data_IF_393584405586
#
_entry.id   IF_393584405586
#
_cell.length_a   1.000
_cell.length_b   1.000
_cell.length_c   1.000
_cell.angle_alpha   90.00
_cell.angle_beta   90.00
_cell.angle_gamma   90.00
#
_symmetry.space_group_name_H-M   'P 1'
#
loop_
_entity.id
_entity.type
_entity.pdbx_description
1 polymer ?
#
# COMPACT_ATOMS: atom_id res chain seq x y z
N UNK A 1 -5.61 -19.15 -2.04
CA UNK A 1 -4.97 -17.89 -2.81
C UNK A 1 -3.95 -17.59 -1.51
N UNK A 2 -2.66 -17.23 -1.60
CA UNK A 2 -1.27 -16.65 -0.30
C UNK A 2 -1.87 -15.38 -0.15
N UNK A 3 -1.95 -14.93 1.18
CA UNK A 3 -2.19 -14.32 1.89
C UNK A 3 -0.60 -13.31 2.20
N UNK A 4 -0.16 -12.62 1.85
CA UNK A 4 1.57 -12.28 2.13
C UNK A 4 0.92 -10.92 3.26
N UNK A 5 1.88 -10.62 4.53
CA UNK A 5 1.84 -9.95 5.79
C UNK A 5 2.58 -9.22 5.64
N UNK A 6 2.83 -8.08 6.38
CA UNK A 6 3.96 -7.21 7.12
C UNK A 6 3.90 -7.10 8.54
N UNK A 7 4.20 -7.64 9.30
CA UNK A 7 4.00 -7.41 10.82
C UNK A 7 5.94 -7.28 12.19
N UNK A 8 5.04 -6.69 12.33
CA UNK A 8 6.30 -6.90 13.99
C UNK A 8 5.90 -7.73 14.91
N UNK A 9 6.81 -8.45 15.46
CA UNK A 9 6.76 -9.10 16.67
C UNK A 9 7.61 -9.29 17.58
N UNK A 10 7.78 -9.03 19.04
CA UNK A 10 8.38 -8.46 19.96
C UNK A 10 9.32 -7.50 19.82
N UNK A 11 10.30 -7.33 19.13
CA UNK A 11 11.75 -6.89 19.55
C UNK A 11 11.83 -6.76 17.64
N UNK A 12 11.58 -7.61 16.94
CA UNK A 12 11.56 -8.04 15.49
C UNK A 12 10.46 -7.24 14.86
N UNK A 13 11.28 -5.87 13.88
CA UNK A 13 10.16 -5.19 13.01
C UNK A 13 10.55 -5.50 11.46
N UNK A 14 9.20 -5.00 10.90
CA UNK A 14 9.13 -5.42 9.27
C UNK A 14 9.27 -6.35 8.73
N UNK A 15 8.76 -7.84 9.82
CA UNK A 15 9.24 -9.18 9.54
C UNK A 15 7.99 -9.33 8.42
N UNK A 16 8.38 -10.87 7.40
CA UNK A 16 7.38 -10.71 5.94
C UNK A 16 6.55 -12.22 6.64
N UNK A 17 5.60 -12.75 6.52
CA UNK A 17 4.97 -14.01 6.55
C UNK A 17 3.07 -14.08 5.55
N UNK A 18 3.33 -15.02 5.84
CA UNK A 18 2.17 -15.57 4.75
C UNK A 18 1.15 -16.28 6.13
N UNK A 19 -0.10 -15.75 5.98
CA UNK A 19 -1.43 -16.21 6.96
C UNK A 19 -2.01 -17.54 6.38
N UNK A 20 -1.88 -18.55 7.29
CA UNK A 20 -2.31 -19.35 7.39
C UNK A 20 -3.33 -19.91 8.48
N UNK A 21 -4.49 -20.11 8.29
CA UNK A 21 -5.43 -19.65 9.47
C UNK A 21 -5.16 -18.67 10.61
N UNK A 22 -4.91 -19.10 11.98
CA UNK A 22 -4.93 -18.26 13.08
C UNK A 22 -3.00 -17.93 12.91
N UNK A 23 -2.26 -18.15 12.35
CA UNK A 23 -1.21 -18.35 12.22
C UNK A 23 -0.34 -17.46 11.04
N UNK A 24 0.80 -17.36 11.32
CA UNK A 24 1.75 -16.43 10.83
C UNK A 24 2.74 -17.54 10.22
N UNK A 25 3.18 -17.69 9.28
CA UNK A 25 4.23 -18.61 8.44
C UNK A 25 5.63 -17.56 8.26
N UNK A 26 6.69 -17.62 8.86
CA UNK A 26 7.24 -16.22 8.68
C UNK A 26 8.34 -16.90 7.41
N UNK A 27 8.64 -15.46 6.71
CA UNK A 27 10.08 -15.75 5.86
C UNK A 27 10.85 -14.77 5.72
N UNK A 28 11.96 -14.82 5.46
CA UNK A 28 12.85 -14.24 5.12
C UNK A 28 13.12 -13.60 4.19
N UNK A 29 13.73 -11.94 3.67
CA UNK A 29 13.96 -11.63 2.68
C UNK A 29 12.28 -10.64 2.54
N UNK A 30 12.08 -10.18 0.97
CA UNK A 30 10.98 -9.23 1.00
C UNK A 30 9.62 -9.77 -0.43
N UNK A 31 8.77 -9.09 -0.18
CA UNK A 31 7.65 -9.78 -1.80
C UNK A 31 8.50 -9.37 -2.82
N UNK A 32 9.23 -9.18 -3.16
CA UNK A 32 9.32 -8.78 -4.62
C UNK A 32 10.85 -9.98 -4.74
N UNK A 33 11.63 -10.60 -3.96
CA UNK A 33 12.71 -11.26 -3.95
C UNK A 33 12.66 -12.36 -3.33
N UNK A 34 13.70 -13.13 -3.41
CA UNK A 34 13.29 -14.86 -3.17
C UNK A 34 13.24 -15.11 -1.51
N UNK A 35 11.84 -15.11 -1.51
CA UNK A 35 11.29 -15.83 0.05
C UNK A 35 11.77 -16.70 0.96
N UNK A 36 12.20 -17.11 1.87
CA UNK A 36 12.74 -18.18 2.15
C UNK A 36 12.53 -18.43 3.66
N UNK A 37 11.36 -19.72 3.89
CA UNK A 37 10.67 -19.87 4.93
C UNK A 37 11.69 -19.97 6.15
N UNK A 38 11.59 -19.47 7.31
CA UNK A 38 12.44 -19.28 8.54
C UNK A 38 12.03 -20.39 9.31
N UNK A 39 10.57 -21.50 9.13
CA UNK A 39 10.26 -22.49 9.98
C UNK A 39 10.17 -21.78 11.00
N UNK A 40 9.28 -20.53 10.98
CA UNK A 40 8.81 -20.12 12.46
C UNK A 40 7.55 -19.76 12.26
N UNK A 41 6.88 -20.09 13.26
CA UNK A 41 5.30 -20.30 13.17
C UNK A 41 4.52 -19.24 14.17
N UNK A 42 3.89 -18.01 13.94
CA UNK A 42 3.58 -17.41 14.75
C UNK A 42 2.04 -17.04 14.96
N UNK A 43 1.75 -16.70 16.50
CA UNK A 43 0.37 -16.65 16.12
C UNK A 43 -0.13 -15.24 15.78
N UNK A 44 -1.64 -15.23 15.34
CA UNK A 44 -1.51 -13.79 14.25
C UNK A 44 -2.01 -12.79 15.76
N UNK A 45 -2.55 -13.32 16.58
CA UNK A 45 -2.87 -12.61 18.18
C UNK A 45 -1.32 -12.01 18.64
N UNK A 46 -0.27 -12.45 18.66
CA UNK A 46 0.99 -12.14 19.07
C UNK A 46 1.87 -11.40 17.73
N UNK A 47 1.29 -10.55 16.39
CA UNK A 47 1.81 -10.24 15.95
C UNK A 47 0.79 -8.88 15.80
N UNK A 48 2.06 -7.54 15.22
CA UNK A 48 1.24 -6.07 14.97
C UNK A 48 1.08 -6.13 13.74
N UNK A 49 0.46 -6.10 13.05
CA UNK A 49 0.23 -6.18 11.53
C UNK A 49 0.45 -4.75 10.97
N UNK A 50 1.70 -4.62 9.91
CA UNK A 50 2.00 -2.99 9.40
C UNK A 50 1.58 -3.19 7.89
N UNK A 51 1.77 -1.90 7.45
CA UNK A 51 1.05 -1.86 5.74
C UNK A 51 2.15 -2.67 5.65
N UNK A 52 1.61 -3.60 4.36
CA UNK A 52 2.02 -4.58 3.56
C UNK A 52 3.73 -4.76 2.68
N UNK A 53 3.60 -3.18 2.38
CA UNK A 53 4.60 -2.78 1.90
C UNK A 53 5.16 -1.46 2.16
N UNK A 54 6.46 -0.71 1.87
CA UNK A 54 6.68 0.17 1.99
C UNK A 54 7.13 0.91 0.82
N UNK A 55 5.84 1.50 0.19
CA UNK A 55 6.23 2.46 -1.04
C UNK A 55 7.65 3.08 -1.41
N UNK A 56 7.74 3.00 -2.31
CA UNK A 56 8.78 4.17 -3.29
C UNK A 56 7.60 5.63 -3.75
N UNK A 57 6.54 5.16 -4.26
CA UNK A 57 5.89 6.23 -4.58
C UNK A 57 4.49 6.00 -4.50
N UNK A 58 3.55 6.64 -4.86
CA UNK A 58 1.97 6.36 -4.76
C UNK A 58 1.18 7.73 -5.76
N UNK A 59 0.38 6.58 -6.39
CA UNK A 59 -0.61 7.54 -7.64
C UNK A 59 -1.83 6.79 -7.36
N UNK A 60 -2.64 8.01 -7.25
CA UNK A 60 -3.99 7.80 -7.23
C UNK A 60 -4.60 7.99 -8.21
N UNK A 61 -5.47 7.42 -8.77
CA UNK A 61 -6.26 7.77 -9.85
C UNK A 61 -7.33 8.47 -8.92
N UNK A 62 -7.64 9.47 -10.01
CA UNK A 62 -8.97 10.31 -9.54
C UNK A 62 -9.99 10.08 -10.51
N UNK A 63 -10.99 9.71 -9.70
CA UNK A 63 -12.48 9.94 -9.90
C UNK A 63 -13.13 8.65 -11.19
N UNK A 64 -12.19 7.08 -10.65
CA UNK A 64 -12.22 5.93 -11.68
C UNK A 64 -13.26 5.16 -11.74
N UNK A 65 -14.49 5.81 -11.27
CA UNK A 65 -15.77 5.28 -10.70
C UNK A 65 -17.34 5.32 -12.23
N UNK A 66 -17.08 5.23 -13.16
CA UNK A 66 -17.54 5.37 -13.98
C UNK A 66 -19.65 5.97 -13.80
N UNK A 67 -19.88 4.67 -12.89
CA UNK A 67 -21.56 5.06 -12.72
C UNK A 67 -21.72 5.74 -11.48
N UNK A 68 -20.72 6.24 -10.88
CA UNK A 68 -20.51 7.50 -9.90
C UNK A 68 -20.12 8.30 -10.56
N UNK A 69 -19.83 9.00 -11.60
CA UNK A 69 -19.78 9.98 -12.49
C UNK A 69 -20.64 10.08 -13.10
N UNK A 70 -21.24 9.16 -13.82
CA UNK A 70 -22.79 9.44 -14.15
C UNK A 70 -23.60 9.73 -13.24
N UNK A 71 -23.60 9.49 -11.84
CA UNK A 71 -24.88 9.96 -10.93
C UNK A 71 -24.36 11.36 -10.23
N UNK A 72 -23.11 11.70 -10.14
CA UNK A 72 -22.95 13.24 -10.05
C UNK A 72 -22.65 13.96 -11.05
N UNK A 73 -23.33 13.53 -12.38
CA UNK A 73 -23.26 14.73 -13.37
C UNK A 73 -21.81 15.12 -13.81
N UNK A 74 -21.04 14.56 -13.57
CA UNK A 74 -18.98 15.34 -13.55
C UNK A 74 -18.89 14.50 -15.10
N UNK A 75 -18.06 15.58 -15.74
CA UNK A 75 -17.81 15.44 -17.04
C UNK A 75 -16.27 14.19 -16.84
N UNK A 76 -16.40 13.26 -17.87
CA UNK A 76 -15.41 12.21 -18.42
C UNK A 76 -14.60 13.22 -18.88
N UNK A 77 -12.71 12.59 -18.16
CA UNK A 77 -12.18 13.69 -18.58
C UNK A 77 -11.82 12.60 -20.11
N UNK A 78 -10.96 13.35 -20.95
CA UNK A 78 -10.13 12.42 -21.86
C UNK A 78 -9.26 11.63 -21.45
N UNK A 79 -8.53 12.12 -20.14
CA UNK A 79 -6.89 11.47 -19.68
C UNK A 79 -7.23 11.26 -18.51
N UNK A 80 -7.20 10.06 -17.81
CA UNK A 80 -7.01 9.58 -16.58
C UNK A 80 -6.17 10.53 -15.71
N UNK A 81 -7.04 11.03 -14.78
CA UNK A 81 -6.81 12.06 -14.30
C UNK A 81 -6.02 11.63 -12.31
N UNK A 82 -4.41 12.40 -12.33
CA UNK A 82 -3.83 11.21 -11.01
C UNK A 82 -3.22 12.46 -10.37
N UNK A 83 -2.71 11.50 -9.28
CA UNK A 83 -2.37 12.77 -8.09
C UNK A 83 -1.36 11.78 -7.29
N UNK A 84 -0.50 12.28 -6.03
CA UNK A 84 0.35 11.49 -5.74
C UNK A 84 0.06 11.71 -4.25
N UNK A 85 0.25 10.69 -3.48
CA UNK A 85 -0.18 10.86 -1.77
C UNK A 85 1.41 10.96 -1.25
N UNK A 86 1.66 11.40 -0.07
CA UNK A 86 2.85 11.49 0.66
C UNK A 86 3.37 9.83 1.13
N UNK A 87 4.50 9.76 1.33
CA UNK A 87 4.74 8.15 1.48
C UNK A 87 4.62 8.20 3.28
N UNK A 88 5.16 9.60 3.51
CA UNK A 88 4.43 10.00 5.33
C UNK A 88 2.49 9.72 5.53
N UNK A 89 2.02 9.29 4.77
CA UNK A 89 0.47 8.73 4.82
C UNK A 89 0.25 7.64 4.70
N UNK A 90 1.47 6.66 4.76
CA UNK A 90 1.01 5.27 5.16
C UNK A 90 1.11 4.98 6.43
N UNK A 91 -0.34 3.72 6.42
CA UNK A 91 -0.30 3.61 7.99
C UNK A 91 -0.66 2.04 7.98
N UNK A 92 -0.23 1.57 8.92
CA UNK A 92 -0.63 -0.18 9.29
C UNK A 92 -2.45 -0.14 9.18
N UNK A 93 -3.04 -1.34 8.98
CA UNK A 93 -3.98 -1.85 9.72
C UNK A 93 -4.74 -1.65 11.37
N UNK A 94 -5.56 -1.39 11.44
CA UNK A 94 -6.09 -0.83 13.08
C UNK A 94 -5.15 0.26 13.20
N UNK A 95 -4.64 1.52 12.41
CA UNK A 95 -3.94 2.16 13.05
C UNK A 95 -4.93 4.01 13.16
N UNK A 96 -4.24 4.61 14.31
CA UNK A 96 -5.16 5.82 14.31
C UNK A 96 -4.58 6.52 13.23
N UNK A 97 -6.31 7.29 12.25
CA UNK A 97 -5.94 8.20 11.36
C UNK A 97 -5.64 9.41 12.31
N UNK A 98 -4.79 10.25 12.29
CA UNK A 98 -4.95 11.59 12.52
C UNK A 98 -4.91 12.69 11.85
N UNK A 99 -6.04 13.35 12.71
CA UNK A 99 -6.85 14.70 11.79
C UNK A 99 -5.51 15.89 12.00
N UNK A 100 -5.10 16.43 10.76
CA UNK A 100 -4.28 17.56 10.91
C UNK A 100 -4.36 18.75 11.72
N UNK A 101 -4.16 18.82 12.64
CA UNK A 101 -4.85 20.24 13.73
C UNK A 101 -5.12 21.35 13.64
N UNK A 102 -4.55 22.33 12.39
CA UNK A 102 -5.05 23.09 11.41
C UNK A 102 -6.70 23.42 10.81
N UNK A 103 -7.09 21.60 10.48
CA UNK A 103 -7.77 21.23 9.26
C UNK A 103 -9.28 21.51 10.09
N UNK A 104 -10.32 22.44 9.64
CA UNK A 104 -11.64 22.22 9.89
C UNK A 104 -12.39 21.48 9.32
N UNK A 105 -12.33 20.67 8.32
CA UNK A 105 -12.77 20.79 6.89
C UNK A 105 -13.88 19.57 7.30
N UNK A 106 -14.37 18.81 6.85
CA UNK A 106 -14.87 17.47 6.27
C UNK A 106 -13.51 16.90 6.00
N UNK A 107 -13.68 15.48 6.80
CA UNK A 107 -12.77 14.41 6.14
C UNK A 107 -13.26 13.25 5.49
N UNK A 108 -12.68 13.32 3.97
CA UNK A 108 -13.81 11.70 3.22
C UNK A 108 -12.92 10.84 3.41
N UNK A 109 -13.72 9.75 4.03
CA UNK A 109 -13.41 8.54 3.22
C UNK A 109 -13.01 8.11 2.59
N UNK A 110 -12.14 7.49 1.68
CA UNK A 110 -12.75 6.76 0.15
C UNK A 110 -11.60 5.30 0.47
N UNK A 111 -12.66 4.50 0.01
CA UNK A 111 -11.67 3.13 -0.31
C UNK A 111 -11.44 2.58 -1.59
N UNK A 112 -10.29 2.02 -2.22
CA UNK A 112 -9.95 2.00 -3.45
C UNK A 112 -9.31 0.95 -3.07
N UNK A 113 -9.38 0.33 -4.27
CA UNK A 113 -8.58 -1.01 -5.08
C UNK A 113 -7.31 -0.46 -4.72
N UNK A 114 -6.23 -0.92 -4.65
CA UNK A 114 -4.72 -0.89 -4.58
C UNK A 114 -4.05 -1.92 -5.59
N UNK A 115 -3.44 -1.65 -6.45
CA UNK A 115 -2.32 -2.65 -7.03
C UNK A 115 -0.50 -1.87 -6.89
N UNK A 116 0.03 -3.08 -6.40
CA UNK A 116 1.41 -2.78 -6.06
C UNK A 116 2.37 -3.92 -7.32
N UNK A 117 3.76 -2.90 -7.98
CA UNK A 117 4.40 -2.96 -9.11
C UNK A 117 6.10 -2.74 -8.59
N UNK A 118 6.41 -4.05 -9.15
CA UNK A 118 7.89 -3.63 -9.00
C UNK A 118 7.98 -3.17 -9.97
N UNK A 119 9.01 -1.46 -10.48
CA UNK A 119 9.09 -1.29 -11.38
C UNK A 119 10.89 -0.43 -11.33
N UNK A 120 12.08 -1.34 -12.59
CA UNK A 120 13.27 -0.78 -12.63
C UNK A 120 12.98 0.31 -13.55
N UNK A 121 13.07 2.05 -12.99
CA UNK A 121 12.82 2.62 -13.88
C UNK A 121 14.29 3.12 -14.40
N UNK A 122 14.19 2.39 -15.62
CA UNK A 122 15.72 2.78 -16.90
C UNK A 122 15.47 4.08 -17.27
N UNK A 123 16.54 4.66 -16.76
CA UNK A 123 16.57 6.32 -17.25
C UNK A 123 17.24 6.48 -18.95
N UNK A 124 16.36 6.34 -19.67
CA UNK A 124 17.12 6.62 -21.47
C UNK A 124 17.25 7.93 -21.44
N UNK A 125 18.69 7.83 -21.32
CA UNK A 125 19.49 8.88 -21.99
C UNK A 125 19.45 9.28 -23.28
N UNK A 126 18.57 9.53 -23.84
CA UNK A 126 18.29 10.37 -25.32
C UNK A 126 18.11 12.09 -24.93
N UNK A 127 18.53 12.80 -24.54
CA UNK A 127 18.61 14.09 -24.56
C UNK A 127 19.26 14.43 -26.20
N UNK A 128 18.05 14.80 -27.42
CA UNK A 128 18.90 15.62 -28.61
C UNK A 128 19.07 16.74 -27.74
N UNK A 129 20.12 17.33 -27.88
CA UNK A 129 20.49 18.74 -28.22
C UNK A 129 19.73 19.35 -29.10
N UNK A 130 18.91 20.41 -29.12
CA UNK A 130 19.17 21.43 -29.79
C UNK A 130 19.52 22.09 -30.64
#
# INVERSE_FOLDING_TARGET
MTEWIRFNYKQDTGLLGTLVGDYVDEYEGNLFETQKPTGRRIPINEVQLQAPLEPHSIYALWNNFHERAEKEEQTIPDVPLYFMKPLTSVIGPDQTIYRPKGHKGRVIFEAETRCCYRFKMQRNKRVRSW
#
